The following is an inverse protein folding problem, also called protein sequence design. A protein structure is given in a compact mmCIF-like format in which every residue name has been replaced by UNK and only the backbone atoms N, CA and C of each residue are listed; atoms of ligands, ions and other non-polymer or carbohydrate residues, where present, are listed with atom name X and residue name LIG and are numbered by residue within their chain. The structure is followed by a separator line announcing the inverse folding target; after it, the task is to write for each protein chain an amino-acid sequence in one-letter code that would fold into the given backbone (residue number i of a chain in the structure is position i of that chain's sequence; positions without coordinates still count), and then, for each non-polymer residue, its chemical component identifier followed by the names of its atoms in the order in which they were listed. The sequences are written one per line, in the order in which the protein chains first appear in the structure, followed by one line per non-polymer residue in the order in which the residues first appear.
data_IF_558072431687
#
_entry.id   IF_558072431687
#
_cell.length_a   1.000
_cell.length_b   1.000
_cell.length_c   1.000
_cell.angle_alpha   90.00
_cell.angle_beta   90.00
_cell.angle_gamma   90.00
#
_symmetry.space_group_name_H-M   'P 1'
#
loop_
_entity.id
_entity.type
_entity.pdbx_description
1 polymer ?
#
# COMPACT_ATOMS: atom_id res chain seq x y z
N UNK A 1 12.30 14.14 -14.19
CA UNK A 1 10.60 13.32 -13.92
C UNK A 1 10.45 12.54 -12.85
N UNK A 2 10.61 13.30 -11.68
CA UNK A 2 9.87 12.14 -10.45
C UNK A 2 9.15 10.82 -10.80
N UNK A 3 9.48 9.69 -11.56
CA UNK A 3 8.65 8.81 -11.33
C UNK A 3 8.31 8.65 -10.54
N UNK A 4 6.62 8.83 -10.17
CA UNK A 4 6.31 8.02 -9.25
C UNK A 4 5.68 6.51 -9.04
N UNK A 5 5.79 6.27 -7.84
CA UNK A 5 5.70 4.96 -8.06
C UNK A 5 4.44 4.34 -7.48
N UNK A 6 3.91 3.41 -8.20
CA UNK A 6 2.42 2.31 -7.30
C UNK A 6 3.27 1.62 -6.40
N UNK A 7 2.36 1.05 -5.71
CA UNK A 7 2.78 0.25 -4.96
C UNK A 7 1.65 -0.05 -3.51
N UNK A 8 2.45 -0.83 -2.34
CA UNK A 8 1.35 -1.91 -1.31
C UNK A 8 1.93 -1.33 -0.37
N UNK A 9 1.05 -0.76 0.88
CA UNK A 9 1.82 -0.47 2.27
C UNK A 9 0.79 -1.28 3.56
N UNK A 10 1.47 -1.36 4.28
CA UNK A 10 0.18 -1.87 5.52
C UNK A 10 0.92 -1.19 6.62
N UNK A 11 -0.19 -0.64 7.66
CA UNK A 11 0.47 -0.39 8.88
C UNK A 11 0.59 -1.03 10.33
N UNK A 12 2.00 -1.28 10.41
CA UNK A 12 1.93 -2.64 11.48
C UNK A 12 2.63 -1.71 12.45
N UNK A 13 2.07 -1.82 13.90
CA UNK A 13 2.30 -2.11 15.32
C UNK A 13 2.85 -0.30 15.43
N UNK A 14 1.95 0.67 14.28
CA UNK A 14 2.52 2.28 14.22
C UNK A 14 3.28 2.52 13.33
N UNK A 15 3.62 1.43 12.79
CA UNK A 15 4.86 1.89 11.42
C UNK A 15 4.30 1.39 9.85
N UNK A 16 4.76 2.34 8.96
CA UNK A 16 4.55 2.33 7.89
C UNK A 16 5.53 1.04 7.07
N UNK A 17 5.18 0.36 6.81
CA UNK A 17 5.74 -0.77 5.74
C UNK A 17 5.45 -0.53 4.42
N UNK A 18 6.11 0.76 3.59
CA UNK A 18 5.49 0.67 2.38
C UNK A 18 6.34 -0.06 1.09
N UNK A 19 6.03 -0.35 -0.26
CA UNK A 19 6.40 -0.99 -1.04
C UNK A 19 6.29 -0.89 -2.08
N UNK A 20 7.13 0.07 -3.00
CA UNK A 20 6.90 0.54 -3.93
C UNK A 20 6.98 -0.56 -5.22
N UNK A 21 6.43 -0.44 -6.12
CA UNK A 21 6.37 -1.11 -6.93
C UNK A 21 8.13 -1.24 -7.91
N UNK A 22 8.44 -2.54 -8.22
CA UNK A 22 9.75 -2.76 -9.30
C UNK A 22 9.00 -3.33 -10.22
N UNK A 23 9.08 -2.79 -11.22
CA UNK A 23 9.26 -3.89 -12.66
C UNK A 23 10.47 -4.51 -12.62
N UNK A 24 11.34 -4.84 -12.23
CA UNK A 24 12.43 -5.76 -11.85
C UNK A 24 11.99 -7.19 -11.11
N UNK A 25 10.88 -6.89 -10.29
CA UNK A 25 10.69 -7.38 -9.34
C UNK A 25 9.90 -8.72 -10.12
N UNK A 26 10.10 -10.19 -9.77
CA UNK A 26 9.03 -10.82 -10.29
C UNK A 26 7.87 -11.50 -9.38
N UNK A 27 8.40 -10.98 -7.71
CA UNK A 27 7.66 -11.89 -6.98
C UNK A 27 6.22 -10.76 -6.01
N UNK A 28 5.24 -11.40 -5.85
CA UNK A 28 4.34 -10.85 -5.75
C UNK A 28 3.36 -9.80 -5.95
N UNK A 29 4.13 -9.82 -7.79
CA UNK A 29 3.49 -9.20 -8.65
C UNK A 29 2.05 -9.56 -8.92
N UNK A 30 0.72 -8.26 -9.11
CA UNK A 30 -0.51 -8.61 -9.74
C UNK A 30 -0.76 -8.91 -10.67
N UNK A 31 -2.12 -9.56 -11.07
CA UNK A 31 -2.26 -10.15 -12.39
C UNK A 31 -2.09 -9.11 -13.33
N UNK A 32 -2.05 -7.59 -13.44
CA UNK A 32 -2.10 -6.81 -14.27
C UNK A 32 -0.62 -5.91 -14.71
N UNK A 33 0.05 -6.65 -13.58
CA UNK A 33 1.44 -6.40 -14.37
C UNK A 33 1.99 -5.15 -13.34
N UNK A 34 1.88 -4.17 -13.23
CA UNK A 34 1.83 -3.24 -12.94
C UNK A 34 1.77 -2.54 -11.31
N UNK A 35 1.73 -3.31 -10.58
CA UNK A 35 1.68 -3.13 -9.30
C UNK A 35 1.69 -4.58 -8.19
N UNK A 36 2.05 -4.76 -7.27
CA UNK A 36 1.96 -5.77 -6.53
C UNK A 36 0.37 -6.12 -5.81
N UNK A 37 0.20 -7.37 -5.49
CA UNK A 37 -0.71 -8.10 -4.87
C UNK A 37 -0.31 -8.12 -3.36
N UNK A 38 -0.98 -7.67 -2.24
CA UNK A 38 -1.15 -7.85 -0.67
C UNK A 38 -0.40 -9.15 -0.59
N UNK A 39 -1.14 -10.40 -0.79
CA UNK A 39 -1.30 -11.50 -0.61
C UNK A 39 -0.07 -12.35 -1.11
N UNK A 40 0.32 -12.05 -2.29
CA UNK A 40 1.54 -12.56 -2.74
C UNK A 40 2.84 -11.93 -2.18
N UNK A 41 2.51 -10.54 -2.01
CA UNK A 41 4.01 -9.88 -2.05
C UNK A 41 4.00 -10.11 -0.76
N UNK A 42 3.24 -10.42 0.63
CA UNK A 42 3.38 -10.78 2.05
C UNK A 42 4.49 -11.62 2.90
N UNK A 43 4.45 -12.30 2.12
CA UNK A 43 5.44 -13.78 2.27
C UNK A 43 6.65 -13.07 2.49
N UNK A 44 7.22 -12.22 1.44
CA UNK A 44 8.27 -11.78 1.30
C UNK A 44 8.86 -10.56 1.95
N UNK A 45 7.67 -9.55 2.14
CA UNK A 45 8.30 -8.29 2.86
C UNK A 45 7.73 -8.14 4.27
N UNK A 46 6.85 -9.04 4.75
CA UNK A 46 6.50 -9.34 6.10
C UNK A 46 8.00 -9.01 7.46
N UNK A 47 7.78 -8.46 8.32
CA UNK A 47 9.04 -8.81 9.01
C UNK A 47 8.75 -9.94 9.63
N UNK A 48 10.47 -10.51 9.91
CA UNK A 48 10.65 -11.56 10.20
C UNK A 48 10.01 -12.66 11.27
N UNK A 49 9.72 -11.57 12.49
CA UNK A 49 8.97 -12.49 13.49
C UNK A 49 7.32 -12.51 13.37
N UNK A 50 7.08 -11.85 12.14
CA UNK A 50 5.73 -11.53 12.08
C UNK A 50 5.06 -12.80 11.63
N UNK A 51 4.21 -13.46 12.25
CA UNK A 51 3.23 -14.63 12.54
C UNK A 51 1.90 -14.42 11.86
N UNK A 52 1.59 -12.79 11.18
CA UNK A 52 0.40 -12.60 10.86
C UNK A 52 0.01 -12.89 9.26
N UNK A 53 -1.41 -13.29 9.00
CA UNK A 53 -1.98 -12.95 7.51
C UNK A 53 -1.64 -11.91 7.06
N UNK A 54 -1.54 -11.72 5.76
CA UNK A 54 -1.41 -10.18 5.16
C UNK A 54 -2.46 -9.28 5.11
N UNK A 55 -3.80 -10.08 5.84
CA UNK A 55 -4.68 -9.41 5.89
C UNK A 55 -5.09 -8.65 7.28
N UNK A 56 -3.90 -9.27 8.10
CA UNK A 56 -4.15 -9.16 9.46
C UNK A 56 -4.37 -7.47 9.67
N UNK A 57 -3.07 -6.69 9.57
CA UNK A 57 -2.79 -5.06 9.55
C UNK A 57 -3.31 -4.45 8.85
N UNK A 58 -3.94 -3.49 8.91
CA UNK A 58 -4.76 -2.36 8.36
C UNK A 58 -3.73 -2.23 6.82
N UNK A 59 -4.17 -1.81 5.70
CA UNK A 59 -3.33 -1.90 4.75
C UNK A 59 -4.00 -0.96 3.43
N UNK A 60 -2.78 -0.42 2.59
CA UNK A 60 -3.39 0.24 1.39
C UNK A 60 -2.71 -0.04 0.10
N UNK A 61 -3.04 0.61 -0.59
CA UNK A 61 -2.48 0.82 -2.24
C UNK A 61 -2.49 2.41 -2.57
N UNK A 62 -1.48 2.36 -3.41
CA UNK A 62 -1.30 3.85 -4.52
C UNK A 62 -0.97 3.44 -5.81
N UNK A 63 -2.15 3.91 -6.10
CA UNK A 63 -2.57 3.95 -7.85
C UNK A 63 -2.60 4.98 -8.66
N UNK A 64 -2.85 4.70 -9.78
CA UNK A 64 -2.43 6.21 -10.76
C UNK A 64 -4.04 6.50 -11.31
N UNK A 65 -4.77 7.19 -11.64
CA UNK A 65 -5.50 7.70 -12.62
C UNK A 65 -5.14 7.54 -14.11
N UNK A 66 -5.97 7.62 -15.14
CA UNK A 66 -5.64 7.45 -16.25
C UNK A 66 -4.63 8.58 -16.76
N UNK A 67 -5.67 10.06 -15.40
CA UNK A 67 -4.81 11.20 -15.95
C UNK A 67 -3.65 11.49 -15.35
N UNK A 68 -3.02 10.54 -14.46
CA UNK A 68 -1.90 10.53 -13.69
C UNK A 68 -2.32 10.69 -12.54
N UNK A 69 -3.17 11.01 -11.90
CA UNK A 69 -3.32 12.18 -10.89
C UNK A 69 -2.97 10.94 -9.95
N UNK A 70 -2.39 10.86 -8.62
CA UNK A 70 -2.74 10.13 -7.47
C UNK A 70 -3.65 9.65 -6.76
N UNK A 71 -3.81 7.87 -6.76
CA UNK A 71 -5.33 7.79 -5.84
C UNK A 71 -4.43 6.92 -4.74
N UNK A 72 -4.69 7.54 -3.29
CA UNK A 72 -4.69 6.53 -2.11
C UNK A 72 -5.94 5.62 -1.61
N UNK A 73 -5.41 4.31 -1.60
CA UNK A 73 -6.34 3.61 -1.16
C UNK A 73 -6.49 3.08 0.39
N UNK A 74 -6.90 3.29 1.62
CA UNK A 74 -7.03 2.63 2.69
C UNK A 74 -7.75 2.17 3.76
N UNK A 75 -7.26 1.78 4.19
CA UNK A 75 -7.94 1.05 5.78
C UNK A 75 -8.49 2.02 6.34
N UNK A 76 -9.96 2.59 6.99
CA UNK A 76 -10.19 2.94 7.94
C UNK A 76 -9.75 3.70 8.96
N UNK A 77 -8.90 2.84 9.75
CA UNK A 77 -8.35 2.62 10.87
C UNK A 77 -6.76 2.98 10.56
N UNK A 78 -5.95 3.47 9.29
CA UNK A 78 -4.84 4.07 9.20
C UNK A 78 -5.46 5.63 8.59
N UNK A 79 -4.54 6.24 10.03
CA UNK A 79 -5.08 8.02 10.30
C UNK A 79 -4.98 8.75 9.14
N UNK A 80 -5.28 10.25 9.26
CA UNK A 80 -4.26 10.95 8.29
C UNK A 80 -3.05 11.00 8.62
N UNK A 81 -2.49 11.36 10.05
CA UNK A 81 -1.00 11.63 10.42
C UNK A 81 0.06 10.12 9.74
N UNK A 82 -0.58 9.49 8.91
CA UNK A 82 0.34 8.26 8.05
C UNK A 82 0.94 8.97 6.83
N UNK A 83 -0.20 9.58 6.14
CA UNK A 83 -0.04 10.17 4.81
C UNK A 83 1.04 10.60 4.32
N UNK A 84 1.62 12.08 5.01
CA UNK A 84 2.82 12.51 4.80
C UNK A 84 4.10 11.38 4.45
N UNK A 85 3.91 10.59 5.57
CA UNK A 85 4.88 9.26 5.82
C UNK A 85 4.92 7.81 4.11
N UNK A 86 3.29 8.38 4.09
CA UNK A 86 3.22 7.17 2.92
C UNK A 86 3.28 7.93 0.85
N UNK A 87 3.35 9.37 1.30
CA UNK A 87 3.42 10.28 0.11
C UNK A 87 5.26 10.11 0.08
N UNK A 88 5.89 10.33 1.13
CA UNK A 88 7.10 10.35 0.80
C UNK A 88 8.32 9.18 0.54
N UNK A 89 7.47 7.88 0.58
CA UNK A 89 8.31 6.62 0.81
C UNK A 89 7.75 5.90 -1.18
N UNK A 90 6.54 6.45 -1.41
CA UNK A 90 5.88 6.89 -2.88
C UNK A 90 6.48 8.07 -3.67
N UNK A 91 7.67 8.57 -3.56
CA UNK A 91 8.03 9.67 -4.11
C UNK A 91 7.16 11.25 -4.45
N UNK A 92 5.95 10.84 -3.66
CA UNK A 92 4.71 12.07 -3.98
C UNK A 92 4.39 13.37 -3.76
N UNK A 93 4.84 14.33 -4.68
CA UNK A 93 5.06 15.61 -4.04
C UNK A 93 3.56 16.26 -3.92
N UNK A 94 2.73 15.57 -4.51
CA UNK A 94 1.79 16.42 -4.76
C UNK A 94 0.31 15.33 -3.90
N UNK A 95 -0.77 16.04 -2.99
CA UNK A 95 -1.73 15.35 -2.21
C UNK A 95 -2.39 14.49 -3.52
N UNK A 96 -2.53 12.96 -2.86
CA UNK A 96 -3.47 12.25 -3.19
C UNK A 96 -4.90 12.43 -3.06
N UNK A 97 -5.51 11.99 -4.29
CA UNK A 97 -7.00 11.94 -3.27
C UNK A 97 -7.11 10.40 -2.95
N UNK A 98 -7.57 10.58 -1.36
CA UNK A 98 -7.82 9.36 -0.03
C UNK A 98 -9.16 8.76 -0.97
N UNK A 99 -9.08 7.50 -0.76
CA UNK A 99 -10.40 6.77 -0.60
C UNK A 99 -10.17 5.93 0.61
N UNK A 100 -10.39 6.17 1.40
CA UNK A 100 -11.12 5.18 2.70
C UNK A 100 -12.11 3.74 2.12
N UNK A 101 -11.27 2.79 1.67
CA UNK A 101 -12.45 1.87 1.60
C UNK A 101 -12.76 0.36 2.90
N UNK A 102 -14.08 0.62 2.99
CA UNK A 102 -14.68 -0.02 4.54
C UNK A 102 -15.32 -1.19 4.02
N UNK A 103 -15.04 -1.67 2.45
CA UNK A 103 -15.20 -2.91 2.00
C UNK A 103 -14.70 -4.06 2.64
N UNK A 104 -15.30 -5.44 2.49
CA UNK A 104 -14.69 -6.87 3.26
C UNK A 104 -13.31 -7.10 2.60
N UNK A 105 -12.93 -6.63 1.71
CA UNK A 105 -11.19 -6.41 0.96
C UNK A 105 -10.63 -6.00 1.98
N UNK A 106 -10.68 -4.72 2.53
CA UNK A 106 -9.64 -4.17 3.30
C UNK A 106 -9.71 -4.35 5.16
N UNK A 107 -10.99 -5.19 5.33
CA UNK A 107 -11.28 -5.31 6.77
C UNK A 107 -9.70 -6.07 7.46
N UNK A 108 -9.11 -5.83 8.86
CA UNK A 108 -8.22 -6.33 9.80
C UNK A 108 -8.68 -6.54 11.23
N UNK A 109 -7.49 -6.59 11.83
CA UNK A 109 -7.69 -6.98 12.93
C UNK A 109 -8.75 -6.22 13.72
N UNK A 110 -9.16 -4.91 13.28
CA UNK A 110 -9.38 -3.85 14.32
C UNK A 110 -11.20 -3.49 13.67
N UNK A 111 -11.05 -4.51 13.23
CA UNK A 111 -12.62 -4.63 11.92
C UNK A 111 -14.05 -5.52 12.74
#
# INVERSE_FOLDING_TARGET
MSDYIRGVFWLIEGEILAVPFDSNIDFGVAKSGNNYNHKLLWEHVKPKKCNKPYYYYPRGRLEFSNKGKPLLYMNINIGEEFIPIIMEQFGLNDMPIIHYDGSKHYKCYLD
#
